data_IF_112960193876
#
_entry.id   IF_112960193876
#
_cell.length_a   1.000
_cell.length_b   1.000
_cell.length_c   1.000
_cell.angle_alpha   90.00
_cell.angle_beta   90.00
_cell.angle_gamma   90.00
#
_symmetry.space_group_name_H-M   'P 1'
#
loop_
_entity.id
_entity.type
_entity.pdbx_description
1 polymer ?
#
# COMPACT_ATOMS: atom_id res chain seq x y z
N UNK A 1 -13.10 -12.70 -17.27
CA UNK A 1 -11.91 -13.32 -16.21
C UNK A 1 -12.12 -13.85 -14.72
N UNK A 2 -11.81 -14.25 -14.51
CA UNK A 2 -12.20 -14.66 -13.12
C UNK A 2 -10.35 -13.90 -12.99
N UNK A 3 -10.71 -13.01 -11.36
CA UNK A 3 -9.13 -12.20 -11.17
C UNK A 3 -8.63 -13.54 -10.32
N UNK A 4 -7.35 -13.65 -9.99
CA UNK A 4 -5.93 -13.97 -9.77
C UNK A 4 -6.66 -13.66 -7.68
N UNK A 5 -6.09 -12.16 -7.90
CA UNK A 5 -6.50 -11.16 -6.81
C UNK A 5 -7.38 -10.55 -7.02
N UNK A 6 -8.39 -10.27 -6.59
CA UNK A 6 -9.23 -8.78 -5.99
C UNK A 6 -9.44 -7.84 -4.67
N UNK A 7 -9.48 -7.19 -4.66
CA UNK A 7 -9.40 -5.81 -3.69
C UNK A 7 -9.83 -4.82 -3.59
N UNK A 8 -10.59 -4.31 -2.61
CA UNK A 8 -10.88 -2.77 -2.67
C UNK A 8 -9.18 -2.11 -2.17
N UNK A 9 -9.00 -1.09 -2.85
CA UNK A 9 -7.97 -0.23 -2.23
C UNK A 9 -8.23 1.23 -2.13
N UNK A 10 -7.56 1.78 -2.09
CA UNK A 10 -7.57 3.23 -1.48
C UNK A 10 -7.62 3.60 0.03
N UNK A 11 -8.19 4.42 0.10
CA UNK A 11 -9.29 5.24 1.41
C UNK A 11 -9.75 4.34 2.12
N UNK A 12 -11.27 3.36 1.16
CA UNK A 12 -11.91 2.16 1.95
C UNK A 12 -10.49 1.24 2.49
N UNK A 13 -9.92 0.70 1.74
CA UNK A 13 -9.20 -0.54 2.27
C UNK A 13 -8.37 -0.14 3.97
N UNK A 14 -7.52 1.30 3.60
CA UNK A 14 -7.06 2.08 5.13
C UNK A 14 -7.96 2.22 6.15
N UNK A 15 -8.96 2.15 6.05
CA UNK A 15 -10.36 2.80 6.40
C UNK A 15 -10.20 4.49 6.88
N UNK A 16 -9.69 5.11 5.86
CA UNK A 16 -9.78 6.55 5.60
C UNK A 16 -10.80 6.95 5.24
N UNK A 17 -11.70 6.17 4.46
CA UNK A 17 -12.81 6.73 3.69
C UNK A 17 -13.35 7.69 4.27
N UNK A 18 -14.03 8.71 3.67
CA UNK A 18 -15.41 9.42 4.37
C UNK A 18 -16.24 9.53 3.31
N UNK A 19 -17.44 9.91 3.50
CA UNK A 19 -19.29 10.08 2.84
C UNK A 19 -18.88 9.94 1.13
N UNK A 20 -17.36 10.59 0.88
CA UNK A 20 -17.20 11.24 -0.74
C UNK A 20 -16.21 10.58 -1.27
N UNK A 21 -15.71 9.35 -0.20
CA UNK A 21 -14.61 8.82 -0.77
C UNK A 21 -14.78 7.73 -2.08
N UNK A 22 -13.88 7.99 -3.14
CA UNK A 22 -14.05 7.31 -4.15
C UNK A 22 -13.30 5.54 -3.61
N UNK A 23 -14.18 4.59 -4.70
CA UNK A 23 -14.29 3.39 -4.22
C UNK A 23 -13.27 2.31 -4.72
N UNK A 24 -11.97 2.78 -4.97
CA UNK A 24 -10.88 1.95 -5.80
C UNK A 24 -10.77 0.59 -5.29
N UNK A 25 -10.54 -0.15 -6.65
CA UNK A 25 -10.35 -1.57 -7.02
C UNK A 25 -8.79 -1.83 -7.36
N UNK A 26 -8.29 -2.87 -6.97
CA UNK A 26 -7.32 -3.44 -7.77
C UNK A 26 -7.21 -4.79 -7.68
N UNK A 27 -6.97 -5.68 -9.65
CA UNK A 27 -7.13 -6.54 -9.92
C UNK A 27 -6.29 -7.17 -10.91
N UNK A 28 -5.69 -8.32 -9.96
CA UNK A 28 -4.62 -9.48 -10.76
C UNK A 28 -5.21 -10.35 -11.45
N UNK A 29 -4.80 -10.56 -12.91
CA UNK A 29 -5.83 -11.04 -14.08
C UNK A 29 -4.07 -12.16 -14.53
N UNK A 30 -5.08 -12.99 -15.65
CA UNK A 30 -3.97 -13.38 -16.26
C UNK A 30 -4.59 -13.36 -17.88
N UNK A 31 -3.86 -12.83 -18.79
CA UNK A 31 -3.80 -12.24 -19.76
C UNK A 31 -2.95 -12.85 -20.74
N UNK A 32 -3.01 -13.04 -22.15
CA UNK A 32 -1.90 -12.66 -22.95
C UNK A 32 -0.36 -12.05 -23.43
N UNK A 33 -0.56 -10.64 -22.73
CA UNK A 33 -0.02 -9.49 -22.30
C UNK A 33 1.15 -9.29 -20.96
N UNK A 34 1.64 -10.14 -20.78
CA UNK A 34 2.60 -9.94 -19.75
C UNK A 34 2.74 -9.12 -18.79
N UNK A 35 2.54 -7.82 -19.82
CA UNK A 35 3.32 -6.42 -19.29
C UNK A 35 1.63 -5.81 -18.85
N UNK A 36 0.80 -6.09 -19.48
CA UNK A 36 -0.72 -5.67 -19.06
C UNK A 36 -0.61 -5.08 -18.07
N UNK A 37 -1.32 -3.79 -17.72
CA UNK A 37 -1.79 -2.69 -16.86
C UNK A 37 -2.67 -1.79 -17.30
N UNK A 38 -3.91 -1.83 -16.46
CA UNK A 38 -4.84 -0.88 -17.01
C UNK A 38 -5.83 -0.16 -15.83
N UNK A 39 -5.30 1.18 -16.00
CA UNK A 39 -5.96 2.71 -14.95
C UNK A 39 -7.60 3.09 -15.42
N UNK A 40 -8.80 2.51 -14.90
CA UNK A 40 -9.58 3.32 -15.22
C UNK A 40 -9.94 3.97 -14.52
N UNK A 41 -10.04 5.23 -14.43
CA UNK A 41 -10.58 6.61 -13.83
C UNK A 41 -12.00 7.22 -14.24
N UNK A 42 -13.05 7.08 -13.51
CA UNK A 42 -14.32 7.35 -13.41
C UNK A 42 -14.53 8.54 -12.18
N UNK A 43 -15.82 8.91 -12.65
CA UNK A 43 -16.15 9.73 -11.58
C UNK A 43 -16.52 9.49 -10.16
N UNK A 44 -16.58 8.30 -9.77
CA UNK A 44 -16.50 7.16 -8.88
C UNK A 44 -15.66 6.13 -8.75
N UNK A 45 -14.94 5.57 -9.17
CA UNK A 45 -14.11 4.91 -9.02
C UNK A 45 -12.98 5.15 -9.78
N UNK A 46 -11.27 4.54 -8.95
CA UNK A 46 -10.22 4.24 -9.65
C UNK A 46 -9.66 2.68 -9.71
N UNK A 47 -9.59 2.13 -10.98
CA UNK A 47 -9.68 0.71 -11.05
C UNK A 47 -8.71 0.98 -11.84
N UNK A 48 -7.72 -0.53 -10.94
CA UNK A 48 -6.15 -0.81 -11.57
C UNK A 48 -6.88 -2.45 -11.74
N UNK A 49 -6.11 -2.78 -12.90
CA UNK A 49 -5.88 -4.34 -13.79
C UNK A 49 -4.44 -4.08 -13.80
N UNK A 50 -4.39 -5.41 -13.53
CA UNK A 50 -2.36 -5.98 -14.09
C UNK A 50 -2.03 -7.18 -14.04
N UNK A 51 -1.41 -7.70 -14.82
CA UNK A 51 -0.96 -9.06 -15.33
C UNK A 51 -0.47 -9.74 -13.99
N UNK A 52 -0.50 -11.19 -14.00
CA UNK A 52 -0.15 -11.31 -12.81
C UNK A 52 1.51 -11.77 -12.61
N UNK A 53 2.33 -11.82 -13.80
CA UNK A 53 3.60 -11.44 -13.59
C UNK A 53 3.85 -10.33 -13.74
N UNK A 54 3.60 -9.25 -13.76
CA UNK A 54 3.74 -7.81 -13.61
C UNK A 54 3.58 -7.40 -12.16
N UNK A 55 2.62 -8.12 -11.42
CA UNK A 55 1.84 -8.02 -10.08
C UNK A 55 3.19 -8.38 -9.20
N UNK A 56 3.69 -9.71 -9.27
CA UNK A 56 4.74 -10.22 -9.09
C UNK A 56 6.36 -9.38 -8.79
N UNK A 57 6.13 -8.86 -10.07
CA UNK A 57 7.53 -7.95 -10.42
C UNK A 57 7.10 -6.62 -9.46
N UNK A 58 5.94 -6.22 -9.15
CA UNK A 58 5.35 -5.16 -8.43
C UNK A 58 6.06 -5.66 -6.70
N UNK A 59 5.28 -6.63 -6.39
CA UNK A 59 5.72 -7.33 -4.93
C UNK A 59 7.13 -7.06 -5.00
N UNK A 60 7.86 -8.18 -5.27
CA UNK A 60 8.97 -8.10 -5.28
C UNK A 60 10.08 -6.92 -5.36
N UNK A 61 9.62 -5.93 -6.24
CA UNK A 61 10.59 -4.12 -5.98
C UNK A 61 9.33 -3.29 -4.76
N UNK A 62 8.67 -3.84 -3.66
CA UNK A 62 8.24 -3.34 -2.81
C UNK A 62 7.05 -2.09 -3.12
N UNK A 63 6.97 -2.59 -4.40
CA UNK A 63 5.35 -1.50 -4.89
C UNK A 63 4.10 -0.91 -3.74
N UNK A 64 3.92 -0.30 -2.63
CA UNK A 64 3.21 -0.44 -1.78
C UNK A 64 1.94 -0.51 -2.40
N UNK A 65 1.28 -0.68 -3.48
CA UNK A 65 -0.32 -0.87 -3.88
C UNK A 65 -0.52 -2.26 -4.03
N UNK A 66 0.91 -2.84 -4.26
CA UNK A 66 0.77 -4.68 -4.85
C UNK A 66 1.44 -4.91 -3.45
N UNK A 67 1.63 -4.70 -2.81
CA UNK A 67 2.02 -5.71 -1.07
C UNK A 67 0.61 -5.14 -0.30
N UNK A 68 0.36 -3.93 -0.35
CA UNK A 68 -1.41 -3.89 0.12
C UNK A 68 -2.26 -5.05 -0.76
N UNK A 69 -2.92 -5.23 -1.76
CA UNK A 69 -3.10 -6.11 -2.14
C UNK A 69 -2.80 -7.41 -1.60
N UNK A 70 -1.71 -7.68 -2.10
CA UNK A 70 -0.81 -9.10 -1.25
C UNK A 70 -2.01 -9.34 0.28
N UNK A 71 -1.48 -8.45 1.12
CA UNK A 71 -1.45 -8.37 2.56
C UNK A 71 -2.91 -8.49 2.77
N UNK A 72 -3.62 -7.74 2.23
CA UNK A 72 -4.73 -7.31 2.43
C UNK A 72 -5.69 -8.46 2.85
N UNK A 73 -6.71 -8.28 4.33
CA UNK A 73 -7.33 -9.82 4.45
C UNK A 73 -8.73 -9.55 3.89
N UNK A 74 -9.16 -8.40 3.52
CA UNK A 74 -10.61 -8.49 2.75
C UNK A 74 -10.38 -8.95 1.06
N UNK A 75 -8.62 -9.10 0.34
CA UNK A 75 -9.01 -9.24 -0.57
C UNK A 75 -9.53 -10.92 -0.97
N UNK A 76 -10.04 -11.20 -2.07
CA UNK A 76 -10.52 -12.46 -2.82
C UNK A 76 -9.78 -13.18 -3.86
N UNK A 77 -9.10 -14.20 -3.68
CA UNK A 77 -8.04 -14.99 -4.42
C UNK A 77 -8.62 -16.07 -4.99
N UNK A 78 -7.93 -16.55 -5.94
CA UNK A 78 -8.03 -17.73 -6.55
C UNK A 78 -7.20 -18.76 -5.75
N UNK A 79 -8.27 -19.88 -5.78
CA UNK A 79 -7.39 -20.87 -4.53
C UNK A 79 -6.47 -21.44 -4.86
N UNK A 80 -6.23 -21.48 -6.80
CA UNK A 80 -5.08 -22.46 -7.33
C UNK A 80 -3.99 -21.38 -7.32
N UNK A 81 -4.02 -20.26 -7.15
CA UNK A 81 -2.57 -19.01 -7.02
C UNK A 81 -2.61 -18.96 -5.46
N UNK A 82 -3.37 -18.99 -4.45
CA UNK A 82 -3.12 -18.81 -3.21
C UNK A 82 -1.98 -19.11 -2.25
N UNK A 83 -1.16 -20.73 -2.53
CA UNK A 83 -0.04 -20.84 -2.23
C UNK A 83 1.05 -20.30 -2.88
N UNK A 84 1.14 -19.91 -4.00
CA UNK A 84 1.97 -19.02 -4.79
C UNK A 84 2.04 -17.74 -4.19
N UNK A 85 1.07 -17.13 -4.31
CA UNK A 85 0.76 -15.98 -3.96
C UNK A 85 1.14 -15.52 -2.31
N UNK A 86 0.87 -16.34 -1.07
CA UNK A 86 1.28 -16.40 0.09
C UNK A 86 2.85 -17.14 0.12
N UNK A 87 3.63 -17.73 -0.84
CA UNK A 87 5.12 -17.88 -0.60
C UNK A 87 6.21 -16.98 -1.05
N UNK A 88 5.57 -15.32 -1.36
CA UNK A 88 6.28 -14.38 -2.01
C UNK A 88 6.87 -13.89 -0.99
N UNK A 89 8.15 -13.81 -0.98
CA UNK A 89 8.72 -13.19 0.09
C UNK A 89 9.65 -11.67 -0.26
N UNK A 90 9.32 -10.60 -0.49
CA UNK A 90 9.93 -9.22 -0.91
C UNK A 90 10.98 -9.38 -0.17
N UNK A 91 12.36 -8.67 -0.30
CA UNK A 91 13.55 -8.47 -0.01
C UNK A 91 13.48 -7.15 0.98
N UNK A 92 13.45 -7.02 2.26
CA UNK A 92 13.25 -6.23 2.99
C UNK A 92 13.37 -4.93 2.67
N UNK A 93 15.06 -4.94 2.66
CA UNK A 93 15.37 -3.64 1.96
C UNK A 93 15.18 -3.09 1.18
N UNK A 94 14.88 -4.02 -0.61
CA UNK A 94 13.53 -3.18 -1.53
C UNK A 94 12.66 -2.41 -0.90
N UNK A 95 12.04 -3.32 0.10
CA UNK A 95 10.32 -2.70 0.45
C UNK A 95 10.85 -1.30 1.12
N UNK A 96 11.90 -1.40 2.10
CA UNK A 96 12.13 -0.18 3.29
C UNK A 96 12.80 1.07 2.07
N UNK A 97 13.62 0.70 1.09
CA UNK A 97 14.08 2.12 -0.02
C UNK A 97 12.64 2.53 -0.44
N UNK A 98 11.68 1.25 -1.35
CA UNK A 98 10.65 2.08 -2.03
C UNK A 98 9.96 2.40 -1.18
N UNK A 99 9.52 2.21 -0.29
CA UNK A 99 8.86 2.95 1.10
C UNK A 99 8.93 4.27 1.77
N UNK A 100 10.66 4.36 1.73
CA UNK A 100 11.18 5.30 2.27
C UNK A 100 10.83 6.51 0.77
N UNK A 101 11.01 6.35 0.23
CA UNK A 101 11.11 7.42 -1.19
C UNK A 101 9.74 7.60 -1.50
N UNK A 102 8.79 6.69 -1.36
CA UNK A 102 7.16 7.20 -1.78
C UNK A 102 6.73 8.18 -0.67
N UNK A 103 7.04 7.57 0.60
CA UNK A 103 6.45 8.20 1.90
C UNK A 103 7.23 9.55 1.50
N UNK A 104 8.07 10.16 1.52
CA UNK A 104 8.97 11.28 0.96
C UNK A 104 8.27 11.71 0.11
N UNK A 105 7.60 11.26 -1.13
CA UNK A 105 7.36 12.14 -1.92
C UNK A 105 6.03 12.54 -1.78
N UNK A 106 5.02 11.98 -1.21
CA UNK A 106 3.83 12.16 -0.70
C UNK A 106 3.50 13.44 0.95
N UNK A 107 5.32 13.39 1.16
CA UNK A 107 5.39 14.19 2.25
C UNK A 107 5.16 15.90 2.39
N UNK A 108 5.26 16.54 0.56
CA UNK A 108 5.32 17.63 0.47
C UNK A 108 4.15 17.83 -0.17
N UNK A 109 3.09 17.27 -0.09
CA UNK A 109 1.59 17.35 -0.56
C UNK A 109 0.52 18.08 0.60
N UNK A 110 -0.72 17.50 -0.26
CA UNK A 110 -1.92 18.50 0.84
C UNK A 110 -2.30 17.44 1.96
N UNK A 111 -3.06 17.60 2.61
CA UNK A 111 -3.63 16.85 4.17
C UNK A 111 -3.36 15.65 3.38
N UNK A 112 -4.38 14.88 2.02
CA UNK A 112 -4.68 13.44 1.81
C UNK A 112 -3.21 12.54 1.69
N UNK A 113 -2.28 13.37 1.17
CA UNK A 113 -0.51 12.76 0.93
C UNK A 113 -0.20 13.00 2.19
N UNK A 114 -0.06 13.80 3.00
CA UNK A 114 0.33 13.28 4.39
C UNK A 114 -0.02 12.26 5.10
N UNK A 115 -1.36 12.23 4.79
CA UNK A 115 -2.01 10.67 5.56
C UNK A 115 -1.47 9.53 4.90
N UNK A 116 -1.32 9.71 3.55
CA UNK A 116 -0.65 8.47 3.07
C UNK A 116 0.79 8.35 3.07
N UNK A 117 1.52 9.29 3.48
CA UNK A 117 2.95 8.90 3.56
C UNK A 117 2.92 8.37 5.44
N UNK A 118 2.12 8.88 6.80
CA UNK A 118 2.20 8.79 7.37
C UNK A 118 1.93 7.14 7.72
N UNK A 119 1.05 6.63 6.84
CA UNK A 119 0.20 5.01 6.48
C UNK A 119 1.36 4.33 6.30
N UNK A 120 2.17 5.04 5.10
CA UNK A 120 3.64 4.17 4.80
C UNK A 120 4.11 3.87 5.58
N UNK A 121 4.79 4.88 6.43
CA UNK A 121 5.55 4.61 7.97
C UNK A 121 4.85 3.18 8.58
N UNK A 122 3.40 3.10 8.84
CA UNK A 122 3.07 2.55 9.78
C UNK A 122 3.12 1.03 9.08
N UNK A 123 2.95 0.47 7.70
CA UNK A 123 3.01 -0.22 7.41
C UNK A 123 4.09 -0.54 7.34
N UNK A 124 5.63 0.23 6.67
CA UNK A 124 6.73 -0.40 6.73
C UNK A 124 7.31 -0.74 8.60
N UNK A 125 6.61 -0.29 9.32
CA UNK A 125 6.98 -0.70 10.74
C UNK A 125 6.91 -2.37 11.10
N UNK A 126 5.61 -2.26 10.74
CA UNK A 126 4.65 -3.74 10.66
C UNK A 126 5.83 -4.49 9.76
N UNK A 127 5.89 -4.47 8.74
CA UNK A 127 6.80 -5.37 7.45
C UNK A 127 7.81 -5.33 8.27
N UNK A 128 8.96 -4.60 8.39
CA UNK A 128 10.14 -4.78 9.06
C UNK A 128 9.70 -5.69 10.34
N UNK A 129 8.92 -5.30 11.26
CA UNK A 129 9.27 -6.66 12.51
C UNK A 129 8.88 -8.09 12.30
N UNK A 130 7.47 -7.93 11.17
CA UNK A 130 6.91 -9.14 11.18
C UNK A 130 6.84 -9.78 9.81
N UNK A 131 7.89 -9.00 9.29
CA UNK A 131 7.78 -9.89 7.33
C UNK A 131 5.88 -9.31 6.58
N UNK A 132 5.37 -8.98 6.99
CA UNK A 132 3.66 -8.74 6.95
C UNK A 132 3.30 -7.60 7.08
N UNK A 133 2.37 -7.13 7.08
CA UNK A 133 1.69 -5.95 7.91
C UNK A 133 0.14 -6.24 6.80
N UNK A 134 -0.82 -5.36 7.79
CA UNK A 134 -1.71 -4.94 7.06
C UNK A 134 -2.59 -3.79 7.49
N UNK A 135 -2.69 -3.49 5.69
CA UNK A 135 -3.25 -2.15 5.15
C UNK A 135 -4.34 -1.64 5.69
N UNK A 136 -5.10 -1.97 6.88
CA UNK A 136 -6.29 -1.54 7.15
C UNK A 136 -5.82 -1.31 8.50
N UNK A 137 -5.94 0.38 8.80
CA UNK A 137 -5.44 0.66 10.34
C UNK A 137 -6.49 1.19 10.46
N UNK A 138 -5.86 0.45 12.30
CA UNK A 138 -7.01 0.19 13.58
C UNK A 138 -7.25 1.51 13.59
N UNK A 139 -8.65 1.99 14.62
CA UNK A 139 -8.73 3.44 15.11
C UNK A 139 -7.73 4.51 15.58
N UNK A 140 -6.88 3.72 16.58
CA UNK A 140 -6.01 3.80 16.99
C UNK A 140 -4.64 5.25 15.94
N UNK A 141 -4.55 3.75 15.24
CA UNK A 141 -3.43 4.66 13.62
C UNK A 141 -4.12 5.57 12.57
N UNK A 142 -5.87 5.33 12.84
CA UNK A 142 -6.09 6.79 12.04
C UNK A 142 -5.83 7.58 12.97
N UNK A 143 -6.34 7.74 13.99
CA UNK A 143 -6.39 9.34 14.75
C UNK A 143 -4.62 9.91 14.86
N UNK A 144 -3.78 8.76 15.17
CA UNK A 144 -2.27 9.24 14.96
C UNK A 144 -1.93 9.61 13.41
N UNK A 145 -2.46 9.04 12.47
CA UNK A 145 -2.68 9.47 10.70
C UNK A 145 -2.99 10.80 10.48
N UNK A 146 -4.08 11.67 10.70
CA UNK A 146 -4.87 12.29 10.86
C UNK A 146 -4.57 13.71 12.01
N UNK A 147 -3.38 13.09 12.97
CA UNK A 147 -2.78 14.11 13.71
C UNK A 147 -1.50 14.67 13.07
N UNK A 148 -0.72 14.11 12.71
CA UNK A 148 0.55 14.40 12.51
C UNK A 148 0.03 14.86 11.07
N UNK A 149 -0.82 14.21 9.82
CA UNK A 149 -0.96 15.07 8.77
C UNK A 149 -1.71 16.67 8.84
N UNK A 150 -1.91 16.91 10.15
CA UNK A 150 -2.58 18.23 10.41
C UNK A 150 -1.11 19.21 10.23
N UNK A 151 0.20 18.50 10.61
CA UNK A 151 1.24 19.54 11.06
C UNK A 151 1.75 20.47 9.76
N UNK A 152 2.44 21.63 9.93
CA UNK A 152 2.73 22.42 8.68
C UNK A 152 3.65 21.20 8.07
N UNK A 153 4.11 21.83 7.06
CA UNK A 153 4.84 21.24 5.94
C UNK A 153 6.29 20.64 6.71
N UNK A 154 6.80 21.58 7.03
CA UNK A 154 8.47 21.87 8.12
C UNK A 154 8.43 20.63 9.13
N UNK A 155 7.52 20.90 10.36
CA UNK A 155 7.38 19.75 11.10
C UNK A 155 6.97 18.19 10.53
N UNK A 156 5.91 18.40 9.77
CA UNK A 156 6.01 17.02 9.03
C UNK A 156 6.54 16.39 9.23
N UNK A 157 7.50 16.97 7.95
CA UNK A 157 9.05 16.21 7.11
C UNK A 157 9.87 15.50 8.04
N UNK A 158 10.27 16.90 9.28
CA UNK A 158 11.10 16.04 10.65
C UNK A 158 10.28 15.20 11.02
N UNK A 159 9.00 15.02 11.87
CA UNK A 159 8.46 13.76 11.95
C UNK A 159 8.27 12.77 11.32
N UNK A 160 7.93 12.73 10.10
CA UNK A 160 8.03 11.37 8.93
C UNK A 160 9.70 10.58 8.92
N UNK A 161 10.58 11.63 9.14
CA UNK A 161 11.91 10.89 8.51
C UNK A 161 12.54 10.30 10.01
N UNK A 162 11.93 10.72 11.47
CA UNK A 162 12.34 10.66 12.71
C UNK A 162 11.23 8.70 12.39
N UNK A 163 10.44 8.87 12.33
CA UNK A 163 9.03 7.43 12.18
C UNK A 163 9.92 6.23 10.83
N UNK A 164 10.41 6.73 9.77
CA UNK A 164 11.21 6.11 8.83
C UNK A 164 11.94 5.59 9.76
N UNK A 165 13.21 6.40 10.22
CA UNK A 165 14.63 5.82 10.59
C UNK A 165 14.53 5.01 11.84
N UNK A 166 13.39 5.47 12.77
CA UNK A 166 12.72 4.12 13.74
C UNK A 166 12.31 2.29 13.04
N UNK A 167 11.60 2.89 11.95
CA UNK A 167 11.23 1.82 11.33
C UNK A 167 12.57 0.53 11.09
N UNK A 168 13.21 1.64 10.20
CA UNK A 168 14.36 0.88 9.95
C UNK A 168 15.55 0.01 11.04
N UNK A 169 15.51 0.32 12.43
CA UNK A 169 16.23 0.42 13.39
C UNK A 169 15.73 -0.97 13.61
N UNK A 170 14.64 -1.84 13.47
CA UNK A 170 14.01 -2.56 14.00
C UNK A 170 15.23 -4.38 12.98
N UNK A 171 16.08 -3.26 11.89
CA UNK A 171 16.25 -4.59 11.01
C UNK A 171 17.88 -4.92 11.10
N UNK A 172 18.20 -3.70 12.02
CA UNK A 172 20.19 -3.93 12.73
C UNK A 172 19.98 -3.96 13.57
#
# INVERSE_FOLDING_TARGET
MNPILYTVHGSHLYGLAHEHSDRDTYRVVLCDDKRYISHMIDDVSDSTEIHFDRFVGQVNKGVPQALEALYSRSAVHNTAYLPYLRSLRPDPYTVADTYWRTALNFAVGDFKQKRHAMRLVLNLFDFMRDGIFDPELRPAEVAFVNRYARLDAQAFHVELQSFLEYALRGVI
#
